data_IF_748706703018
#
_entry.id   IF_748706703018
#
_cell.length_a   1.000
_cell.length_b   1.000
_cell.length_c   1.000
_cell.angle_alpha   90.00
_cell.angle_beta   90.00
_cell.angle_gamma   90.00
#
_symmetry.space_group_name_H-M   'P 1'
#
loop_
_entity.id
_entity.type
_entity.pdbx_description
1 polymer ?
#
# COMPACT_ATOMS: atom_id res chain seq x y z
N UNK A 1 6.96 -23.83 -9.05
CA UNK A 1 6.30 -23.44 -7.91
C UNK A 1 5.71 -21.77 -7.75
N UNK A 2 4.94 -21.32 -8.39
CA UNK A 2 4.49 -19.73 -8.83
C UNK A 2 4.94 -18.78 -7.87
N UNK A 3 6.21 -17.99 -7.83
CA UNK A 3 6.13 -16.58 -7.05
C UNK A 3 4.82 -15.79 -7.46
N UNK A 4 3.65 -16.21 -7.17
CA UNK A 4 2.53 -15.45 -7.10
C UNK A 4 2.19 -14.10 -6.15
N UNK A 5 2.69 -14.30 -4.81
CA UNK A 5 2.86 -13.34 -3.72
C UNK A 5 3.71 -12.48 -3.88
N UNK A 6 3.73 -11.10 -3.70
CA UNK A 6 4.67 -9.90 -3.53
C UNK A 6 4.43 -9.29 -2.17
N UNK A 7 5.94 -8.69 -1.50
CA UNK A 7 5.66 -8.04 -0.17
C UNK A 7 5.35 -6.62 -0.96
N UNK A 8 5.00 -5.82 -0.26
CA UNK A 8 4.81 -4.35 -0.34
C UNK A 8 4.81 -3.76 1.06
N UNK A 9 5.63 -3.14 1.23
CA UNK A 9 6.03 -1.89 2.46
C UNK A 9 5.14 -0.89 1.72
N UNK A 10 4.29 -0.29 2.87
CA UNK A 10 3.32 0.85 3.35
C UNK A 10 3.97 1.85 4.02
N UNK A 11 3.66 3.04 3.77
CA UNK A 11 3.80 4.11 4.81
C UNK A 11 2.39 4.56 4.83
N UNK A 12 1.62 4.58 5.76
CA UNK A 12 0.46 5.27 5.87
C UNK A 12 0.67 6.76 6.51
N UNK A 13 0.25 7.41 5.73
CA UNK A 13 0.59 8.90 5.97
C UNK A 13 -0.61 9.33 6.90
N UNK A 14 -0.13 9.86 8.12
CA UNK A 14 -1.24 10.53 9.37
C UNK A 14 -1.49 11.45 9.18
N UNK A 15 -2.68 12.05 8.36
CA UNK A 15 -2.58 13.18 8.06
C UNK A 15 -4.51 12.76 8.21
N UNK A 16 -4.84 14.27 8.65
CA UNK A 16 -6.74 13.68 8.43
C UNK A 16 -7.17 13.04 9.36
N UNK A 17 -8.37 12.18 9.15
CA UNK A 17 -8.45 11.18 9.81
C UNK A 17 -7.64 10.12 10.05
N UNK A 18 -6.62 10.01 9.95
CA UNK A 18 -5.46 8.98 10.05
C UNK A 18 -4.63 9.80 10.95
N UNK A 19 -4.68 11.34 12.09
CA UNK A 19 -3.60 12.21 12.81
C UNK A 19 -4.29 10.85 14.16
N UNK A 20 -2.77 10.72 14.68
CA UNK A 20 -3.09 10.54 16.12
C UNK A 20 -2.90 8.27 16.10
N UNK A 21 -2.56 7.61 14.09
CA UNK A 21 -2.17 6.24 14.52
C UNK A 21 -1.11 6.21 14.95
N UNK A 22 -0.85 4.90 16.05
CA UNK A 22 0.09 4.51 16.66
C UNK A 22 1.49 4.57 15.56
N UNK A 23 2.10 5.01 16.06
CA UNK A 23 3.90 5.32 15.58
C UNK A 23 4.26 3.49 14.64
N UNK A 24 3.71 2.58 15.23
CA UNK A 24 4.23 1.15 15.29
C UNK A 24 3.52 0.55 13.83
N UNK A 25 2.14 1.11 13.34
CA UNK A 25 0.75 1.42 12.72
C UNK A 25 1.44 1.99 11.10
N UNK A 26 2.07 3.05 11.63
CA UNK A 26 2.66 3.63 10.35
C UNK A 26 3.45 2.62 9.11
N UNK A 27 4.31 2.13 9.71
CA UNK A 27 4.61 1.05 8.34
C UNK A 27 3.94 -0.10 8.49
N UNK A 28 4.01 -0.62 7.34
CA UNK A 28 2.98 -1.74 7.49
C UNK A 28 4.02 -2.62 6.26
N UNK A 29 4.09 -4.18 6.11
CA UNK A 29 4.75 -4.72 5.18
C UNK A 29 3.79 -5.93 4.85
N UNK A 30 3.32 -5.60 3.71
CA UNK A 30 1.88 -6.48 3.63
C UNK A 30 2.26 -7.55 2.21
N UNK A 31 1.64 -8.89 2.46
CA UNK A 31 1.83 -9.80 1.36
C UNK A 31 0.67 -9.94 0.67
N UNK A 32 0.60 -9.42 -0.54
CA UNK A 32 -0.37 -9.90 -1.56
C UNK A 32 -0.11 -10.57 -2.80
N UNK A 33 -1.26 -10.90 -3.41
CA UNK A 33 -0.93 -11.64 -4.85
C UNK A 33 -0.77 -11.04 -5.75
N UNK A 34 0.08 -11.30 -7.29
CA UNK A 34 0.34 -10.17 -7.79
C UNK A 34 -0.73 -9.55 -8.67
N UNK A 35 -2.01 -10.41 -9.10
CA UNK A 35 -2.84 -10.30 -9.37
C UNK A 35 -3.99 -9.44 -9.02
N UNK A 36 -3.91 -9.31 -7.85
CA UNK A 36 -5.53 -8.85 -6.61
C UNK A 36 -4.57 -7.74 -6.76
N UNK A 37 -6.07 -6.91 -7.01
CA UNK A 37 -6.03 -5.11 -6.91
C UNK A 37 -5.64 -4.18 -5.30
N UNK A 38 -5.85 -3.25 -5.35
CA UNK A 38 -5.73 -2.37 -4.26
C UNK A 38 -6.82 -2.63 -3.45
N UNK A 39 -7.80 -3.22 -3.92
CA UNK A 39 -9.76 -3.45 -2.56
C UNK A 39 -8.84 -4.85 -1.69
N UNK A 40 -7.56 -5.26 -2.30
CA UNK A 40 -7.15 -6.50 -0.81
C UNK A 40 -6.14 -5.65 -0.40
N UNK A 41 -5.48 -4.89 -0.94
CA UNK A 41 -4.61 -4.16 0.36
C UNK A 41 -5.14 -3.06 1.23
N UNK A 42 -6.40 -2.58 0.78
CA UNK A 42 -7.11 -1.86 1.75
C UNK A 42 -7.82 -2.27 3.08
N UNK A 43 -8.47 -3.72 1.89
CA UNK A 43 -9.16 -4.64 3.35
C UNK A 43 -7.73 -5.02 4.46
N UNK A 44 -6.43 -5.24 4.11
CA UNK A 44 -5.55 -5.95 4.83
C UNK A 44 -5.37 -4.53 5.90
N UNK A 45 -4.89 -3.27 5.08
CA UNK A 45 -4.49 -2.45 6.09
C UNK A 45 -5.52 -2.00 7.09
N UNK A 46 -6.86 -2.05 6.67
CA UNK A 46 -8.22 -1.45 7.50
C UNK A 46 -8.23 -2.83 8.59
N UNK A 47 -7.98 -3.94 8.30
CA UNK A 47 -7.55 -4.45 9.37
C UNK A 47 -6.74 -4.90 10.25
N UNK A 48 -6.07 -3.98 10.01
CA UNK A 48 -4.57 -3.40 10.79
C UNK A 48 -4.33 -2.48 11.51
N UNK A 49 -5.22 -1.72 10.96
CA UNK A 49 -5.23 -0.30 11.45
C UNK A 49 -6.06 -0.25 12.73
N UNK A 50 -7.62 -1.28 12.70
CA UNK A 50 -8.13 -1.33 13.76
C UNK A 50 -9.00 0.19 14.07
N UNK A 51 -9.88 -0.37 14.90
CA UNK A 51 -10.77 0.77 15.30
C UNK A 51 -10.11 1.94 15.93
N UNK A 52 -10.30 2.95 15.69
CA UNK A 52 -11.49 3.97 14.86
C UNK A 52 -10.91 3.40 13.51
N UNK A 53 -9.52 3.36 12.75
CA UNK A 53 -9.23 3.90 11.81
C UNK A 53 -9.09 2.32 10.84
N UNK A 54 -10.25 1.94 11.07
CA UNK A 54 -10.62 0.44 9.88
C UNK A 54 -11.81 0.99 9.20
N UNK A 55 -12.12 2.14 9.16
CA UNK A 55 -13.39 2.30 8.26
C UNK A 55 -13.18 3.51 7.60
N UNK A 56 -11.92 3.88 7.35
CA UNK A 56 -11.60 5.36 6.70
C UNK A 56 -11.07 4.60 5.22
N UNK A 57 -11.70 5.40 4.16
CA UNK A 57 -11.36 4.43 2.85
C UNK A 57 -10.03 5.52 2.68
N UNK A 58 -9.82 4.31 1.86
CA UNK A 58 -8.04 4.79 1.43
C UNK A 58 -7.60 5.11 0.10
N UNK A 59 -6.22 5.92 0.11
CA UNK A 59 -6.14 6.46 -1.79
C UNK A 59 -4.54 5.42 -1.68
N UNK A 60 -4.38 5.21 -2.47
CA UNK A 60 -2.77 4.41 -3.06
C UNK A 60 -2.38 5.04 -3.80
N UNK A 61 -0.96 5.43 -2.53
CA UNK A 61 0.01 6.31 -4.39
C UNK A 61 1.21 5.10 -4.76
N UNK A 62 1.82 4.81 -5.65
CA UNK A 62 2.87 4.04 -5.77
C UNK A 62 4.35 4.77 -6.11
N UNK A 63 5.37 4.86 -5.31
CA UNK A 63 6.57 5.14 -5.59
C UNK A 63 7.09 4.21 -6.56
N UNK A 64 7.46 4.56 -7.81
CA UNK A 64 7.97 3.84 -8.85
C UNK A 64 9.44 3.82 -8.75
N UNK A 65 10.16 2.87 -8.66
CA UNK A 65 11.84 2.65 -8.68
C UNK A 65 12.74 3.61 -9.44
N UNK A 66 13.34 4.81 -8.99
CA UNK A 66 14.16 5.33 -9.98
C UNK A 66 13.34 7.06 -10.50
N UNK A 67 11.64 6.86 -9.61
CA UNK A 67 10.85 8.42 -10.44
C UNK A 67 11.01 9.11 -9.19
N UNK A 68 10.59 9.96 -8.86
CA UNK A 68 10.25 10.86 -7.81
C UNK A 68 8.86 11.47 -7.83
N UNK A 69 8.18 10.77 -8.64
CA UNK A 69 6.66 10.98 -8.83
C UNK A 69 5.91 9.99 -8.18
N UNK A 70 4.83 10.56 -7.10
CA UNK A 70 3.78 9.46 -6.87
C UNK A 70 3.01 9.65 -8.20
N UNK A 71 2.15 8.41 -8.33
CA UNK A 71 1.48 7.83 -9.41
C UNK A 71 0.42 7.01 -8.67
N UNK A 72 -0.91 7.46 -7.89
CA UNK A 72 -2.19 6.73 -8.08
C UNK A 72 -2.84 6.06 -8.28
N UNK A 73 -3.28 4.98 -7.74
CA UNK A 73 -3.68 3.38 -8.24
C UNK A 73 -4.67 3.68 -8.16
N UNK A 74 -5.55 3.06 -9.44
CA UNK A 74 -7.01 2.85 -9.55
C UNK A 74 -7.60 1.49 -8.74
N UNK A 75 -8.53 1.15 -8.78
CA UNK A 75 -9.39 -0.11 -8.10
C UNK A 75 -8.78 -1.44 -9.18
N UNK A 76 -8.88 -1.43 -10.26
CA UNK A 76 -8.18 -2.24 -11.37
C UNK A 76 -7.05 -2.78 -11.34
N UNK A 77 -6.24 -1.59 -10.71
CA UNK A 77 -4.53 -1.44 -11.44
C UNK A 77 -3.95 -3.15 -10.45
N UNK A 78 -3.96 -4.11 -11.33
CA UNK A 78 -3.12 -4.86 -10.61
C UNK A 78 -1.63 -4.86 -10.52
N UNK A 79 -1.17 -5.50 -8.79
CA UNK A 79 0.13 -5.34 -9.07
C UNK A 79 0.81 -6.01 -9.89
N UNK A 80 0.80 -6.66 -10.80
CA UNK A 80 1.74 -7.09 -11.43
C UNK A 80 1.93 -6.06 -13.20
N UNK A 81 1.17 -5.47 -12.88
CA UNK A 81 1.44 -4.60 -14.35
C UNK A 81 1.83 -3.28 -13.56
N UNK A 82 1.98 -2.93 -12.51
CA UNK A 82 3.03 -1.91 -11.94
C UNK A 82 4.38 -1.98 -11.08
N UNK A 83 4.33 -3.37 -10.67
CA UNK A 83 5.61 -3.66 -9.99
C UNK A 83 6.65 -4.74 -11.35
N UNK A 84 7.59 -4.03 -11.66
CA UNK A 84 8.54 -4.85 -12.76
C UNK A 84 9.20 -5.69 -11.87
N UNK A 85 8.23 -7.55 -12.08
CA UNK A 85 9.32 -8.06 -10.74
C UNK A 85 10.99 -8.83 -11.15
N UNK A 86 11.22 -8.05 -12.50
CA UNK A 86 12.77 -8.22 -12.55
C UNK A 86 13.86 -7.96 -11.66
N UNK A 87 13.53 -6.92 -11.24
CA UNK A 87 14.57 -6.69 -9.89
C UNK A 87 13.86 -6.74 -8.76
N UNK A 88 15.11 -7.33 -7.84
CA UNK A 88 15.09 -7.62 -7.00
C UNK A 88 14.48 -6.47 -5.64
N UNK A 89 13.59 -6.31 -5.16
CA UNK A 89 12.69 -5.41 -4.46
C UNK A 89 13.54 -5.06 -2.86
N UNK A 90 14.70 -4.59 -3.03
CA UNK A 90 15.71 -3.97 -1.76
C UNK A 90 14.26 -3.54 -0.55
N UNK A 91 14.16 -4.16 0.10
CA UNK A 91 13.14 -3.97 1.26
C UNK A 91 13.18 -3.12 1.93
N UNK A 92 14.69 -2.26 2.00
CA UNK A 92 14.32 -0.63 2.51
C UNK A 92 13.55 0.19 2.04
N UNK A 93 12.91 0.12 0.83
CA UNK A 93 12.31 0.93 0.26
C UNK A 93 10.78 1.03 0.42
N UNK A 94 9.72 2.13 1.05
CA UNK A 94 8.73 1.81 0.48
C UNK A 94 8.00 2.29 -0.61
N UNK A 95 6.95 0.90 -1.18
CA UNK A 95 6.87 1.17 -2.50
C UNK A 95 5.10 1.73 -2.51
N UNK A 96 4.50 2.10 -1.61
CA UNK A 96 3.22 2.58 -1.42
C UNK A 96 3.09 3.66 -0.74
N UNK A 97 2.60 4.57 -0.49
CA UNK A 97 2.04 5.70 0.51
C UNK A 97 0.53 5.68 0.71
N UNK A 98 0.03 5.76 1.72
CA UNK A 98 -0.99 5.31 2.17
C UNK A 98 -1.43 6.72 2.53
N UNK A 99 -2.76 6.95 1.85
CA UNK A 99 -3.90 8.67 2.44
C UNK A 99 -5.39 8.18 3.08
N UNK A 100 -5.42 9.09 3.70
CA UNK A 100 -7.18 8.86 3.43
C UNK A 100 -7.80 9.59 2.49
N UNK A 101 -8.63 8.77 1.76
CA UNK A 101 -9.60 9.50 0.97
C UNK A 101 -10.30 10.78 0.74
N UNK A 102 -9.60 11.55 0.36
CA UNK A 102 -11.17 12.92 0.79
C UNK A 102 -12.46 12.15 0.15
N UNK A 103 -13.66 12.72 1.05
CA UNK A 103 -14.62 12.80 0.60
C UNK A 103 -14.99 13.70 -0.70
#
# INVERSE_FOLDING_TARGET
MSYDTIILNCLIVPIGKLMNIPGIKVIQSIMVRKHEGSSKLEAEIQSRLGAPFNKIPLKFCIIQAGSVIEREMELYDQFSEIFSFDEETKAEHFHITVYPRSE
#
